data_IF_832149130118
#
_entry.id   IF_832149130118
#
_cell.length_a   1.000
_cell.length_b   1.000
_cell.length_c   1.000
_cell.angle_alpha   90.00
_cell.angle_beta   90.00
_cell.angle_gamma   90.00
#
_symmetry.space_group_name_H-M   'P 1'
#
loop_
_entity.id
_entity.type
_entity.pdbx_description
1 polymer ?
#
# COMPACT_ATOMS: atom_id res chain seq x y z
N UNK A 1 -10.93 -0.13 -25.97
CA UNK A 1 -10.07 -0.47 -25.52
C UNK A 1 -9.50 -1.61 -24.88
N UNK A 2 -8.10 -2.23 -24.62
CA UNK A 2 -7.87 -3.33 -24.19
C UNK A 2 -7.84 -3.22 -22.68
N UNK A 3 -8.26 -4.58 -22.12
CA UNK A 3 -8.35 -4.45 -20.43
C UNK A 3 -7.72 -5.84 -20.03
N UNK A 4 -7.83 -6.02 -18.64
CA UNK A 4 -7.49 -7.42 -18.46
C UNK A 4 -9.22 -7.29 -17.35
N UNK A 5 -9.89 -8.47 -17.73
CA UNK A 5 -11.35 -9.07 -16.82
C UNK A 5 -11.19 -10.30 -15.92
N UNK A 6 -12.00 -10.07 -15.32
CA UNK A 6 -12.76 -11.47 -14.66
C UNK A 6 -13.96 -11.55 -14.34
N UNK A 7 -14.52 -12.62 -14.32
CA UNK A 7 -16.30 -12.89 -13.94
C UNK A 7 -16.48 -13.71 -13.17
N UNK A 8 -15.71 -14.28 -12.53
CA UNK A 8 -15.71 -15.36 -11.49
C UNK A 8 -14.44 -15.44 -10.34
N UNK A 9 -14.56 -15.35 -9.32
CA UNK A 9 -13.04 -15.32 -8.63
C UNK A 9 -12.65 -16.97 -8.32
N UNK A 10 -11.27 -17.09 -8.35
CA UNK A 10 -10.31 -18.25 -8.66
C UNK A 10 -8.54 -18.09 -8.66
N UNK A 11 -8.08 -19.23 -9.27
CA UNK A 11 -6.57 -18.68 -9.42
C UNK A 11 -6.41 -17.90 -10.59
N UNK A 12 -4.96 -17.08 -10.55
CA UNK A 12 -5.08 -15.94 -11.38
C UNK A 12 -4.88 -16.42 -12.51
N UNK A 13 -4.19 -17.66 -12.71
CA UNK A 13 -4.19 -17.64 -14.23
C UNK A 13 -5.28 -18.87 -15.45
N UNK A 14 -6.37 -19.19 -14.27
CA UNK A 14 -7.59 -19.21 -14.70
C UNK A 14 -9.10 -18.52 -15.16
N UNK A 15 -8.82 -17.07 -14.23
CA UNK A 15 -9.81 -16.49 -14.28
C UNK A 15 -9.95 -14.92 -14.62
N UNK A 16 -7.99 -14.86 -15.02
CA UNK A 16 -7.89 -13.45 -16.19
C UNK A 16 -7.44 -13.75 -16.74
N UNK A 17 -8.38 -12.81 -17.97
CA UNK A 17 -8.43 -12.88 -19.49
C UNK A 17 -8.47 -11.34 -19.81
N UNK A 18 -7.44 -10.99 -20.81
CA UNK A 18 -7.30 -10.19 -21.80
C UNK A 18 -8.11 -10.17 -23.45
N UNK A 19 -8.92 -8.64 -23.16
CA UNK A 19 -9.40 -8.48 -23.92
C UNK A 19 -10.45 -7.06 -24.22
N UNK A 20 -10.91 -6.99 -25.76
CA UNK A 20 -11.08 -5.73 -25.71
C UNK A 20 -12.51 -5.33 -24.73
N UNK A 21 -12.84 -4.02 -24.44
CA UNK A 21 -13.94 -3.85 -23.74
C UNK A 21 -14.24 -2.25 -24.25
N UNK A 22 -15.34 -1.87 -24.09
CA UNK A 22 -15.87 -0.73 -24.28
C UNK A 22 -14.63 0.40 -23.94
N UNK A 23 -14.29 1.80 -24.81
CA UNK A 23 -13.83 2.89 -24.09
C UNK A 23 -14.89 3.35 -23.12
N UNK A 24 -14.26 3.70 -21.54
CA UNK A 24 -14.99 4.55 -21.03
C UNK A 24 -15.46 6.11 -21.05
N UNK A 25 -16.30 6.82 -20.74
CA UNK A 25 -16.74 8.25 -21.17
C UNK A 25 -16.53 8.93 -19.55
N UNK A 26 -15.72 9.91 -19.69
CA UNK A 26 -15.73 10.81 -18.10
C UNK A 26 -16.87 11.71 -18.00
N UNK A 27 -17.87 10.96 -16.92
CA UNK A 27 -18.99 11.50 -16.56
C UNK A 27 -19.12 12.71 -15.78
N UNK A 28 -20.25 13.25 -14.95
CA UNK A 28 -19.81 14.56 -14.31
C UNK A 28 -19.19 14.45 -12.76
N UNK A 29 -17.97 15.28 -12.55
CA UNK A 29 -17.17 15.37 -12.08
C UNK A 29 -15.92 14.50 -12.22
N UNK A 30 -15.73 13.63 -12.75
CA UNK A 30 -14.64 13.21 -13.41
C UNK A 30 -13.61 13.03 -14.50
N UNK A 31 -12.58 12.24 -14.25
CA UNK A 31 -11.39 12.73 -15.48
C UNK A 31 -11.31 11.59 -16.27
N UNK A 32 -11.29 11.38 -17.57
CA UNK A 32 -10.60 9.96 -18.07
C UNK A 32 -9.48 9.89 -18.10
N UNK A 33 -8.41 8.93 -17.85
CA UNK A 33 -6.93 8.50 -17.60
C UNK A 33 -6.96 7.50 -18.65
N UNK A 34 -5.60 7.90 -19.37
CA UNK A 34 -4.91 7.28 -20.08
C UNK A 34 -4.32 6.45 -19.23
N UNK A 35 -4.06 5.28 -18.76
CA UNK A 35 -3.35 4.88 -17.54
C UNK A 35 -1.51 4.24 -18.61
N UNK A 36 -0.81 4.40 -17.97
CA UNK A 36 0.70 3.92 -18.29
C UNK A 36 1.49 2.75 -16.97
N UNK A 37 0.66 2.42 -16.42
CA UNK A 37 0.84 1.76 -15.23
C UNK A 37 -0.22 1.72 -14.35
N UNK A 38 0.09 0.37 -13.66
CA UNK A 38 -1.56 -0.38 -12.53
C UNK A 38 -0.27 -1.11 -11.45
N UNK A 39 -0.56 -0.69 -10.29
CA UNK A 39 0.22 -1.04 -9.28
C UNK A 39 -0.69 -2.25 -8.83
N UNK A 40 -0.04 -3.56 -8.26
CA UNK A 40 -0.40 -4.47 -7.83
C UNK A 40 -0.92 -4.60 -6.21
N UNK A 41 -1.85 -5.18 -5.54
CA UNK A 41 -2.30 -4.78 -4.18
C UNK A 41 -2.75 -6.42 -3.65
N UNK A 42 -2.20 -7.09 -2.33
CA UNK A 42 -2.43 -8.02 -1.96
C UNK A 42 -4.10 -8.12 -1.82
N UNK A 43 -4.81 -6.59 -1.44
CA UNK A 43 -6.04 -6.54 -1.84
C UNK A 43 -6.62 -6.96 -3.04
N UNK A 44 -6.17 -6.46 -4.02
CA UNK A 44 -6.52 -6.74 -5.51
C UNK A 44 -6.51 -8.43 -5.92
N UNK A 45 -5.08 -9.18 -5.28
CA UNK A 45 -5.40 -10.51 -5.23
C UNK A 45 -6.29 -11.73 -4.55
N UNK A 46 -6.48 -10.83 -2.99
CA UNK A 46 -7.56 -11.25 -2.09
C UNK A 46 -8.81 -11.40 -3.16
N UNK A 47 -9.21 -10.12 -3.38
CA UNK A 47 -10.68 -10.04 -4.10
C UNK A 47 -11.01 -10.73 -5.36
N UNK A 48 -9.59 -10.92 -6.33
CA UNK A 48 -9.67 -11.42 -7.25
C UNK A 48 -9.56 -13.04 -6.91
N UNK A 49 -8.90 -13.48 -6.10
CA UNK A 49 -8.94 -14.98 -5.40
C UNK A 49 -10.39 -15.80 -4.85
N UNK A 50 -11.08 -14.47 -4.18
CA UNK A 50 -12.27 -14.73 -3.37
C UNK A 50 -11.99 -15.02 -1.59
N UNK A 51 -11.21 -14.64 -1.37
CA UNK A 51 -9.87 -15.39 0.01
C UNK A 51 -11.13 -14.76 1.06
N UNK A 52 -11.39 -15.35 1.85
CA UNK A 52 -11.97 -15.65 3.43
C UNK A 52 -13.29 -15.43 3.22
N UNK A 53 -14.22 -16.47 1.70
CA UNK A 53 -15.22 -15.99 1.11
C UNK A 53 -15.80 -14.66 0.60
N UNK A 54 -14.94 -13.89 0.12
CA UNK A 54 -15.26 -12.46 -0.66
C UNK A 54 -15.93 -13.09 -1.76
N UNK A 55 -16.79 -12.19 -2.09
CA UNK A 55 -18.06 -12.55 -3.22
C UNK A 55 -17.03 -11.47 -4.50
N UNK A 56 -17.96 -11.21 -5.52
CA UNK A 56 -17.68 -10.43 -6.54
C UNK A 56 -19.16 -9.53 -6.74
N UNK A 57 -18.89 -8.38 -6.29
CA UNK A 57 -20.18 -7.31 -6.04
C UNK A 57 -20.32 -7.09 -7.76
N UNK A 58 -19.53 -7.14 -8.84
CA UNK A 58 -19.96 -7.22 -10.74
C UNK A 58 -19.81 -8.40 -11.09
N UNK A 59 -20.62 -8.35 -12.19
CA UNK A 59 -20.62 -9.45 -13.20
C UNK A 59 -19.47 -9.51 -14.12
N UNK A 60 -18.75 -8.39 -13.97
CA UNK A 60 -17.07 -8.72 -14.71
C UNK A 60 -17.20 -6.96 -13.73
N UNK A 61 -15.42 -7.99 -13.80
CA UNK A 61 -14.64 -6.31 -12.49
C UNK A 61 -13.19 -6.55 -13.72
N UNK A 62 -12.70 -5.13 -14.17
CA UNK A 62 -11.33 -4.69 -14.20
C UNK A 62 -10.54 -4.84 -12.91
N UNK A 63 -9.72 -5.26 -12.68
CA UNK A 63 -8.63 -4.95 -11.33
C UNK A 63 -8.27 -3.98 -11.25
N UNK A 64 -7.28 -3.67 -9.96
CA UNK A 64 -6.51 -3.28 -9.74
C UNK A 64 -7.17 -1.39 -9.65
N UNK A 65 -6.04 -1.63 -7.71
CA UNK A 65 -7.01 -0.01 -7.05
C UNK A 65 -6.37 0.99 -7.54
N UNK A 66 -5.10 1.16 -7.74
CA UNK A 66 -3.72 2.04 -8.40
C UNK A 66 -3.30 1.62 -9.36
N UNK A 67 -2.48 3.00 -9.70
CA UNK A 67 -2.15 3.42 -11.40
C UNK A 67 -1.77 4.76 -11.29
N UNK A 68 -1.05 4.59 -12.81
CA UNK A 68 -0.44 6.26 -12.57
C UNK A 68 -0.68 6.43 -14.49
N UNK A 69 -1.46 7.68 -14.97
CA UNK A 69 -1.28 7.81 -16.04
C UNK A 69 -1.37 9.70 -16.47
N UNK A 70 -2.24 9.56 -17.44
CA UNK A 70 -2.49 10.98 -17.91
C UNK A 70 -4.11 11.45 -18.17
N UNK A 71 -4.02 12.72 -17.93
CA UNK A 71 -5.70 13.03 -18.39
C UNK A 71 -5.99 13.14 -19.25
N UNK A 72 -6.85 12.55 -20.59
CA UNK A 72 -7.31 12.90 -22.07
C UNK A 72 -8.29 13.54 -21.98
N UNK A 73 -9.68 13.47 -21.19
CA UNK A 73 -10.57 14.00 -21.18
C UNK A 73 -11.31 14.23 -19.55
N UNK A 74 -12.25 15.41 -19.83
CA UNK A 74 -12.66 15.37 -18.04
C UNK A 74 -13.98 15.80 -18.47
N UNK A 75 -14.95 15.26 -17.61
CA UNK A 75 -16.81 15.57 -17.59
C UNK A 75 -16.66 16.78 -17.09
N UNK A 76 -18.43 17.39 -17.67
CA UNK A 76 -19.26 17.85 -16.65
C UNK A 76 -18.71 18.58 -15.35
N UNK A 77 -18.53 19.90 -15.12
CA UNK A 77 -17.97 19.99 -13.93
C UNK A 77 -16.42 20.21 -13.59
N UNK A 78 -15.56 19.42 -13.81
CA UNK A 78 -14.18 18.98 -14.17
C UNK A 78 -13.25 20.43 -15.10
N UNK A 79 -12.38 21.12 -14.69
CA UNK A 79 -11.55 22.16 -15.03
C UNK A 79 -10.97 21.27 -16.37
N UNK A 80 -10.59 21.87 -17.77
CA UNK A 80 -10.50 21.51 -18.91
C UNK A 80 -8.95 21.60 -18.95
N UNK A 81 -8.16 22.26 -17.97
CA UNK A 81 -6.90 22.53 -17.65
C UNK A 81 -6.31 21.08 -17.08
N UNK A 82 -7.08 20.59 -16.81
CA UNK A 82 -6.53 19.36 -15.89
C UNK A 82 -5.75 18.32 -17.11
N UNK A 83 -6.95 18.34 -18.49
CA UNK A 83 -5.90 17.53 -19.94
C UNK A 83 -4.89 17.73 -20.08
N UNK A 84 -3.95 16.73 -19.67
CA UNK A 84 -2.78 16.86 -20.14
C UNK A 84 -1.71 16.74 -18.71
N UNK A 85 -2.71 16.50 -17.37
CA UNK A 85 -1.76 16.46 -16.22
C UNK A 85 -1.69 14.89 -16.13
N UNK A 86 -0.38 14.91 -15.73
CA UNK A 86 0.19 13.62 -15.61
C UNK A 86 -0.13 13.12 -13.41
N UNK A 87 -0.98 12.42 -13.68
CA UNK A 87 -1.57 11.55 -12.64
C UNK A 87 -1.38 10.45 -12.07
N UNK A 88 -1.14 10.54 -10.90
CA UNK A 88 -1.61 8.98 -10.00
C UNK A 88 -2.83 8.66 -9.44
N UNK A 89 -3.96 7.67 -9.58
CA UNK A 89 -4.73 7.09 -9.15
C UNK A 89 -5.16 6.44 -7.52
N UNK A 90 -5.51 6.74 -6.55
CA UNK A 90 -6.16 6.18 -5.41
C UNK A 90 -7.38 5.56 -5.02
N UNK A 91 -7.80 4.31 -4.68
CA UNK A 91 -9.02 3.64 -4.69
C UNK A 91 -9.78 3.68 -5.95
N UNK A 92 -8.90 3.12 -7.53
CA UNK A 92 -9.95 3.48 -8.50
C UNK A 92 -10.84 2.49 -8.71
N UNK A 93 -11.13 1.68 -7.89
CA UNK A 93 -12.89 0.91 -7.50
C UNK A 93 -13.06 1.08 -6.80
N UNK A 94 -13.07 2.09 -5.34
CA UNK A 94 -13.88 2.74 -4.62
C UNK A 94 -13.73 1.71 -3.13
N UNK A 95 -14.39 1.38 -1.94
CA UNK A 95 -13.81 1.82 -0.90
C UNK A 95 -14.09 -0.45 -0.82
N UNK A 96 -13.24 -0.94 0.24
CA UNK A 96 -13.09 -2.02 0.32
C UNK A 96 -14.50 -2.54 1.15
N UNK A 97 -14.79 -2.05 1.85
CA UNK A 97 -16.34 -2.31 2.34
C UNK A 97 -17.65 -1.63 1.33
N UNK A 98 -17.51 -1.43 0.17
CA UNK A 98 -18.76 -0.47 -0.09
C UNK A 98 -18.80 -0.85 -1.38
N UNK A 99 -20.00 -0.83 -1.92
CA UNK A 99 -20.15 -1.21 -3.40
C UNK A 99 -18.78 -0.47 -4.15
N UNK A 100 -18.04 -0.86 -4.76
CA UNK A 100 -17.33 -0.77 -5.80
C UNK A 100 -17.33 -0.59 -6.61
N UNK A 101 -16.39 0.10 -7.64
CA UNK A 101 -16.79 0.23 -8.90
C UNK A 101 -15.85 -0.99 -9.59
N UNK A 102 -16.82 -1.43 -10.95
CA UNK A 102 -16.31 -2.69 -11.44
C UNK A 102 -15.30 -2.73 -11.85
N UNK A 103 -14.75 -1.36 -12.81
CA UNK A 103 -13.45 -1.22 -13.21
C UNK A 103 -12.74 -0.34 -12.66
N UNK A 104 -11.22 -1.06 -12.72
CA UNK A 104 -10.05 -0.62 -11.98
C UNK A 104 -9.00 -0.39 -12.79
N UNK A 105 -7.64 0.06 -12.91
CA UNK A 105 -6.40 0.25 -13.56
C UNK A 105 -6.00 -0.70 -14.58
N UNK A 106 -6.33 -1.84 -14.34
CA UNK A 106 -5.83 -3.18 -15.49
C UNK A 106 -6.31 -2.69 -16.89
N UNK A 107 -6.34 -1.30 -17.25
CA UNK A 107 -6.99 -1.28 -18.70
C UNK A 107 -6.23 -0.12 -19.36
N UNK A 108 -6.31 0.49 -20.62
CA UNK A 108 -5.93 1.45 -21.41
C UNK A 108 -6.61 2.76 -21.11
N UNK A 109 -7.69 2.76 -20.72
CA UNK A 109 -8.39 3.83 -19.97
C UNK A 109 -9.14 3.68 -18.77
N UNK A 110 -9.36 4.65 -18.04
CA UNK A 110 -10.31 4.80 -16.76
C UNK A 110 -10.73 5.67 -16.88
N UNK A 111 -12.00 5.83 -16.69
CA UNK A 111 -12.75 7.31 -16.23
C UNK A 111 -13.28 6.73 -14.37
N UNK A 112 -13.11 7.78 -13.59
CA UNK A 112 -12.77 7.95 -11.94
C UNK A 112 -12.73 9.80 -12.01
N UNK A 113 -13.57 9.46 -10.83
CA UNK A 113 -13.69 11.15 -9.93
C UNK A 113 -12.39 11.38 -9.70
N UNK A 114 -12.50 12.70 -9.84
CA UNK A 114 -11.45 14.04 -10.77
C UNK A 114 -10.52 13.89 -9.26
N UNK A 115 -11.58 13.62 -8.20
CA UNK A 115 -10.50 13.81 -6.77
C UNK A 115 -9.78 12.76 -6.45
N UNK A 116 -10.05 11.53 -6.98
CA UNK A 116 -9.09 10.57 -7.58
C UNK A 116 -7.50 10.31 -8.04
N UNK A 117 -7.63 11.28 -8.83
CA UNK A 117 -6.87 11.94 -10.03
C UNK A 117 -5.67 12.79 -9.35
N UNK A 118 -4.99 12.44 -8.80
CA UNK A 118 -4.13 13.44 -7.82
C UNK A 118 -2.77 13.48 -8.79
N UNK A 119 -2.27 14.63 -8.86
CA UNK A 119 -0.98 15.25 -9.54
C UNK A 119 0.10 14.57 -9.14
N UNK A 120 1.03 13.67 -9.82
CA UNK A 120 1.54 13.04 -10.01
C UNK A 120 3.34 13.85 -9.76
N UNK A 121 4.06 13.52 -8.72
CA UNK A 121 5.23 14.57 -8.68
C UNK A 121 6.19 14.36 -9.51
N UNK A 122 6.81 15.65 -10.02
CA UNK A 122 7.69 15.56 -11.21
C UNK A 122 8.86 14.71 -10.96
N UNK A 123 9.04 14.34 -9.85
CA UNK A 123 10.27 13.28 -10.16
C UNK A 123 10.19 11.95 -10.01
N UNK A 124 8.56 11.67 -10.15
CA UNK A 124 8.27 10.28 -10.10
C UNK A 124 7.65 9.46 -11.78
N UNK A 125 8.36 8.81 -12.26
CA UNK A 125 7.99 7.99 -13.75
C UNK A 125 6.54 7.65 -13.24
N UNK A 126 5.66 6.80 -14.06
CA UNK A 126 4.28 6.38 -14.09
C UNK A 126 4.75 4.96 -13.37
N UNK A 127 5.58 4.34 -12.97
CA UNK A 127 5.69 3.00 -12.18
C UNK A 127 5.72 3.09 -11.12
N UNK A 128 6.74 3.95 -10.71
CA UNK A 128 6.56 4.72 -9.70
C UNK A 128 4.90 5.20 -8.95
N UNK A 129 4.64 5.96 -9.78
CA UNK A 129 3.39 6.56 -9.25
C UNK A 129 2.20 6.03 -9.25
N UNK A 130 2.22 4.69 -9.78
CA UNK A 130 1.12 3.23 -9.59
C UNK A 130 1.20 3.15 -8.40
N UNK A 131 2.03 3.56 -8.14
CA UNK A 131 2.36 2.58 -5.89
C UNK A 131 2.09 3.97 -4.79
N UNK A 132 1.92 4.75 -5.52
CA UNK A 132 1.59 5.81 -4.40
C UNK A 132 0.35 5.96 -3.57
N UNK A 133 -0.84 5.36 -3.60
CA UNK A 133 -1.85 4.91 -3.61
C UNK A 133 -2.10 4.16 -2.36
N UNK A 134 -2.64 2.81 -2.50
CA UNK A 134 -2.42 1.84 -1.37
C UNK A 134 -1.17 1.75 -0.41
N UNK A 135 -0.02 1.86 -0.84
CA UNK A 135 1.09 1.58 -0.67
C UNK A 135 1.69 2.39 0.39
N UNK A 136 1.62 3.56 0.04
CA UNK A 136 2.25 4.72 0.36
C UNK A 136 1.43 5.20 1.02
N UNK A 137 0.12 5.39 0.71
CA UNK A 137 -1.29 6.54 1.95
C UNK A 137 -1.20 5.26 3.03
N UNK A 138 -1.33 3.80 2.67
CA UNK A 138 -1.42 3.15 4.05
C UNK A 138 0.10 3.46 5.20
N UNK A 139 1.08 3.30 4.37
CA UNK A 139 2.34 3.70 5.26
C UNK A 139 2.56 5.11 5.76
N UNK A 140 1.76 6.00 4.98
CA UNK A 140 1.56 7.43 5.91
C UNK A 140 0.59 7.86 7.33
N UNK A 141 -0.34 6.76 6.74
CA UNK A 141 -1.66 6.91 7.74
C UNK A 141 -0.75 5.60 9.44
N UNK A 142 0.08 4.83 8.83
CA UNK A 142 0.77 3.99 10.15
C UNK A 142 1.80 4.44 10.91
N UNK A 143 2.39 5.26 10.06
CA UNK A 143 3.08 6.44 10.62
C UNK A 143 2.46 7.25 11.09
N UNK A 144 1.51 8.18 10.76
CA UNK A 144 1.04 9.55 11.31
C UNK A 144 -0.19 9.71 11.64
N UNK A 145 -1.23 8.56 11.92
CA UNK A 145 -2.17 8.56 12.48
C UNK A 145 -2.75 9.59 13.66
N UNK A 146 -1.71 9.22 14.70
CA UNK A 146 -1.43 9.80 15.81
C UNK A 146 -0.56 10.91 16.20
N UNK A 147 -0.24 11.61 15.07
CA UNK A 147 0.75 12.80 15.27
C UNK A 147 1.97 12.99 14.44
N UNK A 148 3.01 13.87 15.30
CA UNK A 148 4.45 13.77 14.54
C UNK A 148 4.95 12.59 15.14
N UNK A 149 6.10 12.23 14.63
CA UNK A 149 6.86 10.59 14.84
C UNK A 149 8.28 11.35 15.54
N UNK A 150 8.45 12.82 15.44
CA UNK A 150 9.73 13.25 15.53
C UNK A 150 10.24 12.64 17.39
N UNK A 151 11.76 12.41 16.90
CA UNK A 151 11.97 11.38 17.97
C UNK A 151 12.02 10.31 18.81
N UNK A 152 10.84 9.63 18.01
CA UNK A 152 10.40 8.09 18.20
C UNK A 152 11.34 7.17 17.83
N UNK A 153 11.22 6.07 18.57
CA UNK A 153 12.05 4.76 18.06
C UNK A 153 10.29 3.78 17.54
N UNK A 154 11.00 3.65 16.15
CA UNK A 154 9.59 2.56 15.45
C UNK A 154 10.06 0.98 15.11
N UNK A 155 9.51 0.40 15.39
CA UNK A 155 9.80 -1.07 14.58
C UNK A 155 8.73 -1.22 13.49
N UNK A 156 8.74 -1.19 12.26
CA UNK A 156 8.18 -2.08 11.29
C UNK A 156 8.16 -3.01 10.99
N UNK A 157 7.64 -3.95 11.10
CA UNK A 157 7.00 -5.33 10.61
C UNK A 157 7.31 -5.46 9.05
N UNK A 158 7.93 -6.44 8.00
CA UNK A 158 8.07 -6.97 6.89
C UNK A 158 8.22 -5.35 6.16
N UNK A 159 9.69 -4.74 6.73
CA UNK A 159 9.97 -3.61 6.35
C UNK A 159 10.49 -2.95 4.83
N UNK A 160 10.73 -4.20 4.27
CA UNK A 160 11.54 -4.48 2.64
C UNK A 160 10.02 -4.66 1.65
N UNK A 161 9.10 -5.06 2.03
CA UNK A 161 7.82 -4.91 1.21
C UNK A 161 6.99 -3.45 0.94
N UNK A 162 6.05 -3.92 0.14
CA UNK A 162 5.43 -1.74 -0.16
C UNK A 162 4.97 -1.18 0.43
N UNK A 163 4.78 -1.19 1.40
CA UNK A 163 4.40 -0.41 2.52
C UNK A 163 5.07 -0.26 3.62
N UNK A 164 6.00 -1.74 4.09
CA UNK A 164 6.95 -1.37 4.88
C UNK A 164 8.04 -0.21 4.66
N UNK A 165 8.53 -0.76 3.56
CA UNK A 165 9.58 0.35 2.76
C UNK A 165 8.98 1.78 1.99
N UNK A 166 7.96 2.27 2.23
CA UNK A 166 7.03 3.73 2.36
C UNK A 166 7.49 4.14 3.84
N UNK A 167 7.49 3.41 4.57
CA UNK A 167 6.98 3.69 6.20
C UNK A 167 8.23 3.94 6.74
N UNK A 168 9.19 2.91 6.06
CA UNK A 168 10.80 3.33 6.71
C UNK A 168 10.70 4.61 6.57
N UNK A 169 10.86 5.06 5.11
CA UNK A 169 11.19 6.59 4.64
C UNK A 169 10.59 7.85 5.08
N UNK A 170 9.18 7.52 5.19
CA UNK A 170 8.50 8.79 5.39
C UNK A 170 8.79 9.10 7.37
N UNK A 171 8.65 7.82 7.76
CA UNK A 171 8.76 7.40 9.55
C UNK A 171 10.49 8.56 9.62
N UNK A 172 11.44 8.29 8.93
CA UNK A 172 12.70 8.85 9.23
C UNK A 172 12.77 10.02 8.58
N UNK A 173 11.80 10.55 7.34
CA UNK A 173 11.51 11.67 7.14
C UNK A 173 10.84 12.73 7.99
N UNK A 174 10.01 12.07 9.12
CA UNK A 174 9.05 12.70 10.15
C UNK A 174 10.33 12.32 11.52
N UNK A 175 11.41 12.18 11.16
CA UNK A 175 12.59 12.65 12.36
C UNK A 175 12.35 10.94 13.77
N UNK A 176 11.59 9.76 13.26
CA UNK A 176 12.12 8.93 13.80
C UNK A 176 12.89 7.70 13.63
N UNK A 177 13.50 7.19 14.65
CA UNK A 177 14.84 6.32 14.83
C UNK A 177 14.15 5.20 14.39
N UNK A 178 14.41 3.99 13.11
CA UNK A 178 13.49 3.10 12.47
C UNK A 178 14.66 2.07 12.48
N UNK A 179 13.98 0.99 12.77
CA UNK A 179 14.45 -0.69 12.72
C UNK A 179 13.63 -1.71 12.36
N UNK A 180 13.09 -2.21 11.20
CA UNK A 180 12.99 -2.79 10.23
C UNK A 180 13.25 -4.28 10.53
N UNK A 181 12.09 -5.27 10.30
CA UNK A 181 12.14 -6.38 10.04
C UNK A 181 12.57 -7.09 9.14
N UNK A 182 13.20 -8.13 8.52
CA UNK A 182 13.17 -8.71 7.36
C UNK A 182 13.71 -10.43 7.27
N UNK A 183 13.65 -10.45 6.31
CA UNK A 183 14.35 -12.39 6.11
C UNK A 183 14.85 -12.59 4.91
N UNK A 184 16.09 -11.80 4.97
CA UNK A 184 17.27 -11.99 4.60
C UNK A 184 17.83 -10.93 4.50
N UNK A 185 19.10 -11.53 4.23
CA UNK A 185 20.12 -10.41 3.24
C UNK A 185 20.15 -9.41 2.55
N UNK A 186 19.94 -9.37 1.59
CA UNK A 186 19.02 -8.34 0.19
C UNK A 186 18.51 -7.40 1.00
N UNK A 187 17.23 -8.27 1.65
CA UNK A 187 15.88 -6.99 2.30
C UNK A 187 16.33 -6.03 3.15
N UNK A 188 17.34 -6.76 4.08
CA UNK A 188 18.64 -5.69 4.88
C UNK A 188 19.27 -4.70 4.66
N UNK A 189 19.72 -5.20 3.81
CA UNK A 189 20.53 -3.99 2.85
C UNK A 189 19.78 -2.85 2.16
N UNK A 190 18.56 -3.24 1.98
CA UNK A 190 17.45 -2.57 1.40
C UNK A 190 16.57 -1.68 1.85
N UNK A 191 16.55 -2.03 3.43
CA UNK A 191 16.02 -1.40 4.22
C UNK A 191 16.86 -0.29 4.97
N UNK A 192 18.05 -0.67 4.86
CA UNK A 192 19.04 0.55 5.69
C UNK A 192 19.05 1.14 4.44
N UNK A 193 19.34 1.00 3.61
CA UNK A 193 19.48 1.75 2.18
C UNK A 193 18.02 3.04 2.47
N UNK A 194 17.04 2.21 2.42
CA UNK A 194 15.71 3.23 2.70
C UNK A 194 16.31 4.48 4.26
N UNK A 195 16.82 4.29 5.14
CA UNK A 195 16.84 5.17 5.89
C UNK A 195 17.03 4.40 7.45
N UNK A 196 16.99 2.69 7.63
CA UNK A 196 16.29 2.79 8.58
C UNK A 196 17.89 2.67 9.47
N UNK A 197 17.65 2.94 10.64
CA UNK A 197 18.99 2.29 11.54
C UNK A 197 19.28 0.77 12.14
N UNK A 198 18.25 0.20 12.08
CA UNK A 198 18.66 -1.50 11.89
C UNK A 198 17.87 -1.97 11.05
N UNK A 199 18.42 -3.05 10.82
CA UNK A 199 17.40 -4.25 10.04
C UNK A 199 17.95 -5.55 10.62
N UNK A 200 16.68 -6.14 10.72
CA UNK A 200 17.28 -7.12 12.04
C UNK A 200 16.42 -8.14 11.12
N UNK A 201 17.05 -9.80 10.87
CA UNK A 201 16.43 -10.61 10.02
C UNK A 201 16.16 -12.22 11.41
N UNK A 202 14.36 -11.97 11.17
CA UNK A 202 13.23 -12.49 11.84
C UNK A 202 13.80 -13.92 11.59
N UNK A 203 15.01 -14.68 10.90
CA UNK A 203 14.75 -16.10 10.95
C UNK A 203 16.10 -16.27 11.30
N UNK A 204 17.07 -15.77 11.66
CA UNK A 204 18.38 -15.43 11.77
C UNK A 204 18.96 -15.12 13.43
N UNK A 205 17.58 -13.67 14.27
CA UNK A 205 17.72 -13.18 15.11
C UNK A 205 16.38 -13.07 15.92
N UNK A 206 16.89 -13.28 17.28
CA UNK A 206 15.80 -12.65 18.17
C UNK A 206 15.67 -11.34 18.08
N UNK A 207 14.53 -10.80 17.47
CA UNK A 207 13.87 -9.88 17.50
C UNK A 207 13.49 -9.06 18.55
N UNK A 208 12.71 -9.63 19.50
CA UNK A 208 12.74 -8.83 20.77
C UNK A 208 14.23 -8.79 21.63
N UNK A 209 14.50 -9.86 22.25
CA UNK A 209 16.18 -9.48 22.42
C UNK A 209 17.13 -8.35 21.49
N UNK A 210 17.00 -8.43 20.57
CA UNK A 210 17.63 -7.24 19.54
C UNK A 210 17.34 -6.32 19.58
N UNK A 211 15.72 -5.55 19.69
CA UNK A 211 15.04 -4.67 19.70
C UNK A 211 15.14 -4.09 21.42
N UNK A 212 15.28 -4.81 22.29
CA UNK A 212 15.72 -4.50 23.51
C UNK A 212 16.57 -3.74 24.26
N UNK A 213 17.97 -4.83 22.96
CA UNK A 213 19.01 -4.00 23.35
C UNK A 213 19.47 -2.64 22.38
N UNK A 214 18.63 -2.57 21.49
CA UNK A 214 18.80 -1.30 20.95
C UNK A 214 18.27 -0.03 21.19
N UNK A 215 17.01 -0.46 22.46
CA UNK A 215 16.64 0.67 22.78
C UNK A 215 16.57 0.32 24.45
N UNK A 216 17.88 -0.26 25.20
CA UNK A 216 18.34 0.06 26.24
C UNK A 216 17.06 -0.97 27.19
N UNK A 217 16.65 -1.65 26.84
CA UNK A 217 15.24 -2.04 27.81
C UNK A 217 14.31 -1.42 27.67
N UNK A 218 14.19 -0.31 27.11
CA UNK A 218 12.90 0.96 26.86
C UNK A 218 11.81 0.00 25.81
N UNK A 219 12.35 -0.28 24.96
CA UNK A 219 11.08 -1.08 24.18
C UNK A 219 10.68 0.29 22.76
N UNK A 220 9.92 0.20 22.24
CA UNK A 220 9.62 1.01 21.07
C UNK A 220 7.89 1.67 21.23
N UNK A 221 8.39 2.84 20.62
CA UNK A 221 7.21 3.84 21.03
C UNK A 221 5.58 3.44 20.23
N UNK A 222 6.15 3.41 18.60
CA UNK A 222 5.47 2.86 17.56
C UNK A 222 6.15 1.09 16.82
N UNK A 223 4.82 0.46 16.84
CA UNK A 223 5.03 -0.76 15.80
C UNK A 223 4.20 -0.57 14.49
N UNK A 224 4.38 -0.82 13.65
CA UNK A 224 4.10 -0.55 12.33
C UNK A 224 3.95 -2.18 11.71
N UNK A 225 2.47 -2.66 11.74
CA UNK A 225 2.30 -4.19 11.63
C UNK A 225 1.63 -4.72 10.32
N UNK A 226 2.37 -5.68 9.51
CA UNK A 226 1.76 -5.90 8.36
C UNK A 226 0.83 -7.53 8.56
N UNK A 227 1.06 -7.96 9.32
CA UNK A 227 0.48 -9.34 9.93
C UNK A 227 0.45 -9.24 11.38
N UNK A 228 -0.88 -8.89 12.39
CA UNK A 228 -0.79 -8.56 13.53
C UNK A 228 -1.75 -10.22 14.07
N UNK A 229 -1.95 -10.96 13.28
CA UNK A 229 -2.38 -12.18 14.09
C UNK A 229 -0.83 -12.78 14.18
N UNK A 230 0.32 -12.87 13.38
CA UNK A 230 1.36 -13.72 13.33
C UNK A 230 2.56 -12.91 14.22
N UNK A 231 2.11 -11.83 14.58
CA UNK A 231 3.46 -10.96 15.69
C UNK A 231 3.10 -9.99 16.59
N UNK A 232 1.54 -10.19 17.19
CA UNK A 232 1.30 -9.49 18.12
C UNK A 232 1.84 -9.81 19.78
N UNK A 233 2.32 -11.02 19.46
CA UNK A 233 3.30 -11.32 21.00
C UNK A 233 4.40 -10.72 20.31
N UNK A 234 5.07 -10.56 19.47
CA UNK A 234 6.43 -9.48 19.47
C UNK A 234 5.64 -8.11 20.04
N UNK A 235 4.83 -7.94 19.22
CA UNK A 235 4.54 -6.60 19.14
C UNK A 235 4.18 -5.94 20.77
N UNK A 236 3.68 -6.94 21.27
CA UNK A 236 3.31 -6.37 22.85
C UNK A 236 4.97 -6.61 23.75
N UNK A 237 5.31 -7.53 23.30
CA UNK A 237 6.61 -7.77 24.34
C UNK A 237 7.86 -6.32 24.05
N UNK A 238 7.55 -5.84 22.45
CA UNK A 238 8.96 -5.19 22.65
C UNK A 238 7.75 -3.50 22.78
N UNK A 239 6.75 -3.47 22.83
CA UNK A 239 6.21 -1.94 22.99
C UNK A 239 6.24 -1.44 24.38
N UNK A 240 6.94 0.14 24.17
CA UNK A 240 7.00 0.81 25.60
C UNK A 240 5.50 0.60 26.25
N UNK A 241 5.48 1.34 27.35
CA UNK A 241 4.31 1.60 27.95
C UNK A 241 3.53 2.78 27.42
N UNK A 242 2.37 3.13 27.16
CA UNK A 242 1.47 3.78 26.27
C UNK A 242 1.80 3.41 25.26
N UNK A 243 2.45 3.12 24.29
CA UNK A 243 3.18 2.98 23.29
C UNK A 243 1.77 2.65 21.91
N UNK A 244 2.13 2.66 20.81
CA UNK A 244 0.96 2.21 19.71
C UNK A 244 1.40 1.24 18.59
N UNK A 245 0.49 -0.18 18.35
CA UNK A 245 0.74 -0.83 17.59
C UNK A 245 -0.12 -0.09 15.91
N UNK A 246 -0.20 -0.33 15.12
CA UNK A 246 -0.57 0.75 14.40
C UNK A 246 -0.35 -0.78 12.99
N UNK A 247 -1.42 -1.22 13.19
CA UNK A 247 -1.86 -2.45 11.88
C UNK A 247 -2.56 -2.43 10.88
N UNK A 248 -1.85 -3.15 9.90
CA UNK A 248 -2.74 -2.74 8.28
C UNK A 248 -3.36 -4.03 8.08
N UNK A 249 -3.00 -5.16 8.19
CA UNK A 249 -3.15 -6.50 8.08
C UNK A 249 -3.45 -7.65 9.26
N UNK A 250 -3.97 -8.41 8.88
CA UNK A 250 -4.02 -10.19 9.60
C UNK A 250 -4.04 -10.92 8.88
N UNK A 251 -2.91 -11.24 7.92
CA UNK A 251 -3.22 -11.97 6.80
C UNK A 251 -3.13 -13.67 6.78
N UNK A 252 -2.30 -13.89 8.25
CA UNK A 252 -2.29 -15.09 8.27
C UNK A 252 -3.54 -15.45 9.32
N UNK A 253 -4.24 -14.99 10.13
CA UNK A 253 -5.61 -15.46 10.80
C UNK A 253 -6.41 -13.71 10.67
N UNK A 254 -7.52 -13.96 9.99
CA UNK A 254 -8.27 -12.68 9.66
C UNK A 254 -9.15 -12.45 11.03
N UNK A 255 -8.97 -13.19 12.07
CA UNK A 255 -9.52 -13.18 13.37
C UNK A 255 -8.71 -13.58 14.27
N UNK A 256 -7.80 -12.66 14.58
CA UNK A 256 -6.75 -13.54 15.61
C UNK A 256 -7.04 -13.21 17.39
N UNK A 257 -6.79 -14.10 17.98
CA UNK A 257 -7.57 -14.19 19.50
C UNK A 257 -6.35 -13.06 20.01
N UNK A 258 -6.81 -11.87 20.70
CA UNK A 258 -5.76 -11.03 21.32
C UNK A 258 -5.33 -11.39 22.65
N UNK A 259 -3.96 -11.40 23.02
CA UNK A 259 -3.31 -11.76 24.11
C UNK A 259 -3.47 -10.66 25.03
N UNK A 260 -4.98 -10.42 25.35
CA UNK A 260 -5.65 -8.76 26.23
C UNK A 260 -4.86 -8.61 27.19
N UNK A 261 -4.47 -8.94 28.28
CA UNK A 261 -3.26 -8.72 29.48
C UNK A 261 -2.20 -8.46 29.00
N UNK A 262 -1.38 -8.94 27.98
CA UNK A 262 0.08 -8.62 27.19
C UNK A 262 -0.31 -6.60 26.88
N UNK A 263 -1.46 -6.93 26.21
CA UNK A 263 -1.53 -5.50 25.73
C UNK A 263 -1.90 -4.41 26.83
N UNK A 264 -2.91 -4.58 27.97
CA UNK A 264 -3.36 -4.18 28.63
C UNK A 264 -2.38 -3.67 30.00
N UNK A 265 -1.25 -4.55 30.08
CA UNK A 265 -0.02 -4.25 30.85
C UNK A 265 0.82 -3.17 30.56
N UNK A 266 0.62 -2.97 29.27
CA UNK A 266 1.30 -1.66 29.10
C UNK A 266 0.68 -0.15 28.54
N UNK A 267 -0.87 -0.63 29.01
CA UNK A 267 -1.53 0.74 27.92
C UNK A 267 -1.72 1.06 26.88
N UNK A 268 -1.49 -0.16 26.08
CA UNK A 268 -0.74 -0.39 24.77
C UNK A 268 -2.22 0.51 23.60
N UNK A 269 -1.91 1.59 23.02
CA UNK A 269 -3.31 1.59 21.87
C UNK A 269 -3.18 0.51 20.54
N UNK A 270 -4.25 -0.11 20.46
CA UNK A 270 -3.88 -0.48 18.82
C UNK A 270 -4.73 0.16 18.22
N UNK A 271 -4.26 0.74 17.28
CA UNK A 271 -5.01 1.60 15.73
C UNK A 271 -5.02 0.45 14.83
N UNK A 272 -6.11 0.36 14.26
CA UNK A 272 -6.50 -0.94 13.03
C UNK A 272 -6.39 0.30 11.61
N UNK A 273 -5.42 0.16 10.62
CA UNK A 273 -5.19 0.87 9.45
C UNK A 273 -5.84 0.29 8.54
N UNK A 274 -6.86 1.10 7.82
CA UNK A 274 -7.88 0.95 6.68
C UNK A 274 -7.60 2.00 5.61
N UNK A 275 -6.79 1.39 5.03
CA UNK A 275 -5.82 2.19 3.60
C UNK A 275 -7.15 2.47 2.88
N UNK A 276 -8.55 2.07 2.34
CA UNK A 276 -9.52 2.89 1.43
C UNK A 276 -10.21 3.36 2.26
N UNK A 277 -9.79 3.86 3.11
CA UNK A 277 -11.13 4.64 3.98
C UNK A 277 -10.54 6.04 5.29
N UNK A 278 -9.61 6.46 4.17
CA UNK A 278 -8.36 7.13 4.86
C UNK A 278 -9.80 8.80 4.96
N UNK A 279 -9.66 9.08 6.54
CA UNK A 279 -10.58 10.54 6.50
C UNK A 279 -9.88 11.27 5.59
N UNK A 280 -10.85 12.68 4.98
CA UNK A 280 -10.42 13.44 4.16
C UNK A 280 -9.36 14.76 4.47
N UNK A 281 -9.23 15.19 5.50
CA UNK A 281 -8.41 15.69 5.55
C UNK A 281 -6.97 15.14 5.64
N UNK A 282 -7.03 14.14 6.73
CA UNK A 282 -5.63 13.12 6.54
C UNK A 282 -5.51 12.42 5.18
N UNK A 283 -6.29 12.37 4.10
CA UNK A 283 -6.08 11.81 3.07
C UNK A 283 -5.18 13.62 2.43
N UNK A 284 -5.71 14.36 2.16
CA UNK A 284 -5.33 15.71 1.75
C UNK A 284 -3.51 16.06 2.04
N UNK A 285 -3.58 15.66 3.33
CA UNK A 285 -2.27 15.60 4.37
C UNK A 285 -1.14 14.70 3.59
N UNK A 286 -1.53 13.51 3.83
CA UNK A 286 -1.06 12.41 3.39
C UNK A 286 -0.39 12.62 1.64
N UNK A 287 -1.51 12.97 1.12
CA UNK A 287 -0.70 13.34 -0.59
C UNK A 287 0.09 14.65 -0.64
N UNK A 288 -0.07 15.40 -0.08
CA UNK A 288 0.99 16.75 0.31
C UNK A 288 2.41 16.42 1.10
N UNK A 289 2.80 15.38 1.66
CA UNK A 289 3.27 14.93 2.24
C UNK A 289 4.05 13.88 1.30
N UNK A 290 3.63 13.23 0.64
CA UNK A 290 4.23 12.24 -0.56
C UNK A 290 4.48 13.00 -1.48
N UNK A 291 3.74 13.82 -1.94
CA UNK A 291 4.22 14.83 -3.06
C UNK A 291 5.81 15.88 -2.91
N UNK A 292 5.74 15.85 -1.52
CA UNK A 292 6.79 17.26 -1.19
C UNK A 292 8.15 15.93 -0.74
N UNK A 293 7.80 14.85 -0.01
CA UNK A 293 9.03 13.82 0.14
C UNK A 293 9.20 12.99 -1.32
N UNK A 294 8.58 12.83 -2.23
CA UNK A 294 9.22 12.76 -3.95
C UNK A 294 9.79 13.90 -4.25
N UNK A 295 9.44 15.07 -4.69
CA UNK A 295 10.24 15.74 -4.98
C UNK A 295 11.74 16.45 -4.20
N UNK A 296 11.34 16.62 -2.78
CA UNK A 296 12.96 16.34 -2.16
C UNK A 296 13.73 15.23 -2.40
N UNK A 297 13.52 14.18 -3.07
CA UNK A 297 14.46 12.97 -3.31
C UNK A 297 14.57 12.29 -1.75
N UNK A 298 13.42 12.51 -0.94
CA UNK A 298 13.47 11.45 0.51
C UNK A 298 12.79 10.67 0.16
N UNK A 299 11.65 10.23 -0.88
CA UNK A 299 10.45 8.92 -0.71
C UNK A 299 10.92 8.71 -2.60
N UNK A 300 11.16 7.22 -2.74
CA UNK A 300 11.76 6.41 -3.31
C UNK A 300 10.60 4.99 -3.34
N UNK A 301 9.96 4.96 -4.40
CA UNK A 301 8.89 3.77 -4.47
C UNK A 301 9.58 2.36 -5.04
N UNK A 302 10.15 1.48 -4.27
CA UNK A 302 10.76 0.31 -4.80
C UNK A 302 10.04 -0.57 -5.81
N UNK A 303 10.19 -0.53 -7.28
CA UNK A 303 9.51 -1.89 -7.25
C UNK A 303 10.41 -2.92 -7.77
N UNK A 304 9.45 -4.04 -7.59
CA UNK A 304 10.46 -5.31 -7.02
C UNK A 304 10.60 -6.11 -8.75
N UNK A 305 9.34 -5.93 -9.25
CA UNK A 305 9.00 -6.12 -11.38
C UNK A 305 8.12 -5.56 -11.92
N UNK A 306 8.48 -5.58 -12.88
CA UNK A 306 7.39 -5.15 -13.86
C UNK A 306 6.57 -5.82 -15.36
N UNK A 307 5.57 -6.11 -15.54
CA UNK A 307 5.00 -6.58 -16.40
C UNK A 307 4.15 -5.99 -17.14
N UNK A 308 3.98 -6.79 -17.96
CA UNK A 308 3.07 -5.98 -19.31
C UNK A 308 1.79 -6.66 -19.41
N UNK A 309 0.83 -5.91 -19.56
CA UNK A 309 -0.95 -6.53 -19.38
C UNK A 309 -1.34 -7.73 -19.28
N UNK A 310 -0.07 -8.32 -20.73
CA UNK A 310 -0.57 -9.25 -21.33
C UNK A 310 -0.20 -10.81 -20.19
N UNK A 311 0.85 -10.27 -19.46
CA UNK A 311 1.41 -11.19 -18.49
C UNK A 311 0.64 -10.89 -17.21
N UNK A 312 -0.44 -10.41 -16.69
CA UNK A 312 -1.19 -10.00 -15.07
C UNK A 312 -1.26 -11.20 -14.54
N UNK A 313 -1.70 -12.29 -15.10
CA UNK A 313 -1.55 -13.67 -14.01
C UNK A 313 -0.30 -13.73 -13.26
N UNK A 314 0.89 -13.87 -14.18
CA UNK A 314 1.60 -14.03 -13.66
C UNK A 314 2.32 -12.83 -12.49
N UNK A 315 2.27 -11.75 -12.63
CA UNK A 315 2.44 -10.45 -12.08
C UNK A 315 1.13 -10.87 -10.81
N UNK A 316 0.53 -11.33 -10.52
CA UNK A 316 -0.42 -11.59 -9.24
C UNK A 316 0.23 -12.95 -8.83
N UNK A 317 0.45 -13.88 -9.45
CA UNK A 317 1.09 -15.08 -8.94
C UNK A 317 2.42 -14.31 -7.82
N UNK A 318 2.98 -13.82 -8.49
CA UNK A 318 4.55 -12.90 -7.93
C UNK A 318 3.95 -12.17 -6.80
N UNK A 319 2.63 -11.35 -6.66
CA UNK A 319 2.45 -10.79 -5.52
C UNK A 319 1.64 -12.11 -4.16
N UNK A 320 1.28 -12.75 -4.89
CA UNK A 320 0.88 -13.98 -3.90
C UNK A 320 1.62 -14.90 -3.11
N UNK A 321 3.10 -15.46 -4.01
CA UNK A 321 4.38 -15.64 -3.47
C UNK A 321 5.02 -14.71 -2.66
N UNK A 322 4.64 -13.73 -2.56
CA UNK A 322 5.42 -12.35 -1.30
C UNK A 322 6.81 -13.07 -1.67
N UNK A 323 7.68 -12.38 -0.47
CA UNK A 323 8.65 -11.75 0.12
C UNK A 323 9.66 -10.71 -1.49
N UNK A 324 9.01 -10.35 -2.06
CA UNK A 324 9.35 -8.92 -3.13
C UNK A 324 9.89 -7.67 -1.67
N UNK A 325 10.96 -7.57 -2.92
CA UNK A 325 11.50 -5.86 -2.38
C UNK A 325 10.93 -4.68 -3.02
N UNK A 326 9.42 -4.85 -2.68
CA UNK A 326 8.76 -3.29 -2.71
C UNK A 326 7.70 -3.74 -3.94
N UNK A 327 7.11 -3.17 -5.01
CA UNK A 327 5.71 -3.27 -5.66
C UNK A 327 5.70 -4.34 -6.95
N UNK A 328 5.15 -4.69 -7.28
CA UNK A 328 4.86 -5.32 -8.70
C UNK A 328 3.58 -4.78 -9.22
N UNK A 329 3.78 -4.24 -10.78
CA UNK A 329 3.48 -3.29 -11.37
C UNK A 329 3.45 -3.91 -12.70
N UNK A 330 2.37 -3.52 -13.20
CA UNK A 330 1.51 -3.87 -14.84
C UNK A 330 1.85 -2.56 -15.54
N UNK A 331 2.40 -3.06 -16.80
CA UNK A 331 2.79 -1.94 -17.88
C UNK A 331 1.75 -1.95 -18.69
N UNK A 332 1.13 -0.74 -19.15
CA UNK A 332 -0.49 -0.64 -20.25
C UNK A 332 0.36 -0.12 -21.02
#
# INVERSE_FOLDING_TARGET
MLAATYTTTGPAAEVLSIGEQPDPLAGQGEVLVRVRASGINPADVKRRAGWNGMQMEHPLVIPHTDGAGEIVDVGEGVDRSRVGERVWMWNAQGGYNTAGRAFGTAAELIALPSNQAVRLPKKLDFVAGANLGVPAMTAYRAVHADGSVDGQTILINGAAGAVGHCAVQIAVAGGARVIGTVSNYPAAEHVVAAGAFAALDRKQEDVQARVMEITNGVGVDRVIEVDFASNMKLDAAVLKPNGTVAAYSSSSNPQPVLPYYDFQSKGANLRFIQGFAIPPAARREGEALLAKLANDEQLTIAIAATYPLAEIAKAHLDVERGGNLGNIVVTI
#
